data_IF_058841576455
#
_entry.id   IF_058841576455
#
_cell.length_a   1.000
_cell.length_b   1.000
_cell.length_c   1.000
_cell.angle_alpha   90.00
_cell.angle_beta   90.00
_cell.angle_gamma   90.00
#
_symmetry.space_group_name_H-M   'P 1'
#
loop_
_entity.id
_entity.type
_entity.pdbx_description
1 polymer ?
#
# COMPACT_ATOMS: atom_id res chain seq x y z
N UNK A 1 19.43 -19.90 23.37
CA UNK A 1 19.15 -18.76 22.08
C UNK A 1 19.52 -18.85 20.59
N UNK A 2 20.36 -20.01 20.36
CA UNK A 2 20.06 -20.38 18.56
C UNK A 2 19.23 -21.08 18.63
N UNK A 3 18.84 -22.30 19.56
CA UNK A 3 17.69 -23.22 19.00
C UNK A 3 16.16 -22.16 18.74
N UNK A 4 16.22 -21.25 19.85
CA UNK A 4 14.59 -19.92 19.64
C UNK A 4 14.70 -19.36 18.01
N UNK A 5 16.30 -18.92 18.17
CA UNK A 5 16.42 -18.35 16.75
C UNK A 5 15.60 -19.22 15.33
N UNK A 6 16.24 -21.03 15.46
CA UNK A 6 16.08 -21.53 14.33
C UNK A 6 14.73 -22.04 14.23
N UNK A 7 14.25 -22.31 15.72
CA UNK A 7 12.28 -22.48 15.72
C UNK A 7 11.37 -20.97 14.87
N UNK A 8 11.84 -19.73 15.26
CA UNK A 8 11.62 -18.68 14.74
C UNK A 8 11.76 -18.45 13.29
N UNK A 9 12.54 -18.56 12.88
CA UNK A 9 12.96 -18.99 11.00
C UNK A 9 12.08 -20.05 10.77
N UNK A 10 12.22 -21.17 11.26
CA UNK A 10 10.65 -22.21 10.40
C UNK A 10 9.28 -21.75 10.74
N UNK A 11 9.02 -20.96 11.71
CA UNK A 11 7.98 -20.15 11.76
C UNK A 11 7.58 -19.19 10.64
N UNK A 12 8.32 -18.77 11.07
CA UNK A 12 8.46 -16.90 9.62
C UNK A 12 8.64 -17.16 8.23
N UNK A 13 9.35 -18.28 7.81
CA UNK A 13 9.06 -18.86 6.37
C UNK A 13 7.74 -19.50 5.71
N UNK A 14 6.78 -19.60 6.98
CA UNK A 14 5.49 -19.99 5.85
C UNK A 14 4.46 -19.15 5.76
N UNK A 15 4.56 -17.72 5.40
CA UNK A 15 4.32 -16.97 5.16
C UNK A 15 3.91 -16.40 3.15
N UNK A 16 4.94 -16.66 2.89
CA UNK A 16 5.40 -16.70 1.39
C UNK A 16 5.66 -17.78 0.08
N UNK A 17 4.47 -18.48 0.15
CA UNK A 17 4.63 -18.64 -1.00
C UNK A 17 2.97 -18.77 -1.90
N UNK A 18 3.40 -18.16 -3.13
CA UNK A 18 2.71 -18.21 -4.14
C UNK A 18 2.82 -19.23 -4.80
N UNK A 19 1.65 -20.03 -5.27
CA UNK A 19 1.65 -21.11 -6.60
C UNK A 19 1.39 -20.54 -7.99
N UNK A 20 2.32 -20.44 -8.97
CA UNK A 20 2.61 -20.34 -10.03
C UNK A 20 2.42 -21.91 -11.00
N UNK A 21 1.42 -22.34 -11.30
CA UNK A 21 1.25 -23.68 -12.40
C UNK A 21 1.21 -23.05 -13.69
N UNK A 22 2.01 -23.77 -14.83
CA UNK A 22 1.67 -23.52 -16.15
C UNK A 22 0.99 -24.30 -16.74
N UNK A 23 -0.17 -24.05 -17.67
CA UNK A 23 -1.09 -24.85 -18.59
C UNK A 23 -0.65 -24.44 -19.68
N UNK A 24 0.00 -25.04 -20.58
CA UNK A 24 -0.42 -24.50 -22.13
C UNK A 24 -1.32 -25.70 -22.89
N UNK A 25 -1.86 -25.43 -24.25
CA UNK A 25 -2.27 -25.97 -25.32
C UNK A 25 -2.62 -25.47 -26.34
N UNK A 26 -2.22 -25.84 -26.92
CA UNK A 26 -2.17 -25.00 -28.92
C UNK A 26 -3.51 -25.73 -29.36
N UNK A 27 -4.22 -24.35 -30.61
CA UNK A 27 -4.92 -25.39 -31.12
C UNK A 27 -5.35 -23.76 -32.28
N UNK A 28 -5.19 -24.19 -33.64
CA UNK A 28 -5.47 -23.38 -34.89
C UNK A 28 -6.35 -22.45 -34.84
N UNK A 29 -6.30 -21.40 -36.33
CA UNK A 29 -7.32 -20.44 -36.76
C UNK A 29 -7.46 -20.86 -38.27
N UNK A 30 -9.36 -20.74 -38.67
CA UNK A 30 -9.65 -20.61 -39.89
C UNK A 30 -10.44 -19.28 -39.96
N UNK A 31 -10.58 -19.00 -40.68
CA UNK A 31 -11.37 -17.78 -41.47
C UNK A 31 -12.82 -17.35 -41.88
N UNK A 32 -13.49 -16.66 -41.45
CA UNK A 32 -14.52 -15.73 -42.35
C UNK A 32 -15.82 -15.11 -41.70
N UNK A 33 -15.52 -13.52 -41.46
CA UNK A 33 -16.70 -12.52 -41.94
C UNK A 33 -17.95 -12.74 -40.80
N UNK A 34 -18.32 -11.47 -40.31
CA UNK A 34 -19.97 -10.96 -39.99
C UNK A 34 -20.94 -11.00 -39.44
N UNK A 35 -20.89 -10.44 -38.36
CA UNK A 35 -21.93 -10.64 -37.24
C UNK A 35 -22.40 -9.27 -37.18
N UNK A 36 -23.94 -9.38 -36.70
CA UNK A 36 -24.76 -7.85 -36.41
C UNK A 36 -25.56 -8.23 -35.75
N UNK A 37 -25.30 -8.73 -34.10
CA UNK A 37 -26.26 -8.69 -33.06
C UNK A 37 -26.40 -7.39 -31.88
N UNK A 38 -27.49 -6.93 -31.99
CA UNK A 38 -27.70 -5.39 -30.58
C UNK A 38 -28.50 -6.16 -29.27
N UNK A 39 -27.85 -5.35 -28.59
CA UNK A 39 -27.95 -5.49 -26.65
C UNK A 39 -29.20 -4.77 -26.79
N UNK A 40 -30.32 -4.71 -26.11
CA UNK A 40 -31.09 -3.47 -25.58
C UNK A 40 -31.21 -3.20 -24.65
N UNK A 41 -30.91 -2.56 -23.73
CA UNK A 41 -31.23 -2.16 -22.68
C UNK A 41 -32.00 -0.90 -22.09
N UNK A 42 -33.12 -0.90 -20.59
CA UNK A 42 -33.22 -0.07 -20.55
C UNK A 42 -32.61 1.41 -19.86
N UNK A 43 -32.85 1.79 -20.17
CA UNK A 43 -31.68 3.09 -19.93
C UNK A 43 -31.85 3.80 -18.29
N UNK A 44 -33.06 3.76 -18.00
CA UNK A 44 -33.19 4.19 -16.27
C UNK A 44 -33.19 2.80 -15.31
N UNK A 45 -32.76 1.55 -15.74
CA UNK A 45 -32.66 0.54 -15.08
C UNK A 45 -31.42 -0.30 -15.22
N UNK A 46 -31.25 -0.31 -16.29
CA UNK A 46 -30.00 -0.59 -16.65
C UNK A 46 -30.32 -2.51 -17.54
N UNK A 47 -32.08 -2.96 -17.10
CA UNK A 47 -32.56 -3.82 -17.48
C UNK A 47 -32.42 -3.87 -18.77
N UNK A 48 -31.86 -5.77 -19.06
CA UNK A 48 -31.98 -6.21 -20.99
C UNK A 48 -33.36 -6.51 -20.94
N UNK A 49 -33.68 -5.42 -22.39
CA UNK A 49 -35.14 -5.92 -22.66
C UNK A 49 -35.38 -6.63 -23.76
N UNK A 50 -34.77 -6.98 -24.39
CA UNK A 50 -34.45 -8.14 -25.07
C UNK A 50 -33.20 -8.54 -25.28
N UNK A 51 -32.79 -10.31 -24.75
CA UNK A 51 -31.95 -10.55 -24.73
C UNK A 51 -30.97 -10.78 -26.21
N UNK A 52 -29.98 -10.96 -26.17
CA UNK A 52 -29.22 -11.47 -27.47
C UNK A 52 -29.43 -12.85 -28.33
N UNK A 53 -30.06 -12.24 -29.27
CA UNK A 53 -30.31 -13.99 -30.42
C UNK A 53 -29.26 -14.82 -30.50
N UNK A 54 -29.10 -16.19 -29.46
CA UNK A 54 -28.22 -17.04 -29.61
C UNK A 54 -27.26 -17.15 -30.56
N UNK A 55 -26.14 -16.22 -30.88
CA UNK A 55 -25.09 -16.70 -31.92
C UNK A 55 -23.38 -17.00 -31.38
N UNK A 56 -22.80 -17.76 -31.44
CA UNK A 56 -21.27 -17.82 -31.77
C UNK A 56 -20.26 -17.26 -32.62
N UNK A 57 -20.29 -15.89 -32.66
CA UNK A 57 -19.35 -15.07 -33.43
C UNK A 57 -18.12 -14.67 -32.87
N UNK A 58 -16.81 -15.33 -33.20
CA UNK A 58 -15.75 -15.22 -32.27
C UNK A 58 -15.55 -13.76 -32.64
N UNK A 59 -15.34 -12.78 -31.38
CA UNK A 59 -14.99 -11.49 -31.34
C UNK A 59 -13.86 -11.27 -32.06
N UNK A 60 -14.16 -10.70 -33.11
CA UNK A 60 -12.85 -9.63 -33.88
C UNK A 60 -11.83 -9.27 -32.64
N UNK A 61 -10.48 -9.77 -32.36
CA UNK A 61 -9.33 -9.37 -31.60
C UNK A 61 -9.03 -7.81 -31.75
N UNK A 62 -9.05 -7.73 -32.57
CA UNK A 62 -8.33 -6.31 -33.20
C UNK A 62 -9.65 -5.24 -32.99
N UNK A 63 -10.75 -5.56 -33.14
CA UNK A 63 -12.23 -4.68 -32.53
C UNK A 63 -11.84 -4.51 -31.15
N UNK A 64 -11.65 -5.19 -30.13
CA UNK A 64 -11.69 -5.28 -28.70
C UNK A 64 -10.73 -4.33 -28.31
N UNK A 65 -9.50 -5.07 -29.27
CA UNK A 65 -8.63 -4.23 -28.47
C UNK A 65 -8.21 -3.11 -28.59
N UNK A 66 -8.87 -2.10 -29.87
CA UNK A 66 -9.51 -0.58 -30.45
C UNK A 66 -10.05 0.00 -29.12
N UNK A 67 -11.11 -0.90 -29.02
CA UNK A 67 -12.34 -0.44 -27.55
C UNK A 67 -11.52 -0.31 -26.40
N UNK A 68 -10.82 -1.46 -26.29
CA UNK A 68 -9.84 -1.13 -24.77
C UNK A 68 -9.18 0.05 -24.79
N UNK A 69 -8.57 0.24 -25.76
CA UNK A 69 -7.53 1.03 -26.13
C UNK A 69 -8.34 2.66 -25.94
N UNK A 70 -9.12 2.68 -26.86
CA UNK A 70 -10.17 4.01 -26.81
C UNK A 70 -10.73 4.18 -25.32
N UNK A 71 -11.20 3.44 -24.66
CA UNK A 71 -11.42 3.71 -23.05
C UNK A 71 -10.64 3.81 -22.50
N UNK A 72 -9.43 3.26 -22.46
CA UNK A 72 -8.66 3.10 -21.53
C UNK A 72 -7.57 4.79 -22.26
N UNK A 73 -7.54 5.76 -23.26
CA UNK A 73 -6.81 6.84 -23.32
C UNK A 73 -8.42 7.91 -23.11
N UNK A 74 -9.51 7.14 -23.13
CA UNK A 74 -10.45 8.10 -22.40
C UNK A 74 -10.28 8.69 -20.54
N UNK A 75 -10.43 7.39 -20.39
CA UNK A 75 -10.41 7.86 -19.11
C UNK A 75 -9.11 8.27 -18.61
N UNK A 76 -8.45 7.77 -18.94
CA UNK A 76 -6.06 8.21 -18.99
C UNK A 76 -6.35 9.92 -19.36
N UNK A 77 -7.54 10.56 -19.99
CA UNK A 77 -7.45 11.81 -20.38
C UNK A 77 -8.13 12.08 -19.47
N UNK A 78 -8.98 11.87 -18.92
CA UNK A 78 -10.43 12.70 -18.05
C UNK A 78 -9.52 12.46 -16.13
N UNK A 79 -9.01 11.42 -16.32
CA UNK A 79 -9.00 11.14 -14.84
C UNK A 79 -7.44 11.92 -14.39
N UNK A 80 -6.35 11.69 -15.54
CA UNK A 80 -4.99 11.85 -15.35
C UNK A 80 -4.28 12.97 -15.64
N UNK A 81 -3.19 13.80 -15.14
CA UNK A 81 -2.70 14.52 -15.25
C UNK A 81 -1.39 14.65 -16.60
N UNK A 82 -1.35 13.31 -17.22
CA UNK A 82 -0.63 13.29 -18.01
C UNK A 82 -0.43 13.89 -19.32
N UNK A 83 0.76 14.59 -19.80
CA UNK A 83 1.03 14.57 -21.43
C UNK A 83 -0.11 13.86 -22.21
N UNK A 84 -0.76 14.25 -23.30
CA UNK A 84 -1.19 13.14 -24.03
C UNK A 84 -0.30 12.34 -24.99
N UNK A 85 1.02 12.60 -25.21
CA UNK A 85 2.64 12.03 -25.37
C UNK A 85 2.26 10.73 -24.83
N UNK A 86 2.80 11.35 -23.49
CA UNK A 86 2.64 10.29 -21.75
C UNK A 86 1.55 9.33 -22.39
N UNK A 87 0.28 9.83 -22.21
CA UNK A 87 -1.20 8.71 -22.73
C UNK A 87 -0.53 7.80 -23.45
N UNK A 88 -0.05 8.44 -24.59
CA UNK A 88 -0.40 7.74 -25.93
C UNK A 88 0.47 6.28 -25.62
N UNK A 89 2.15 6.72 -25.59
CA UNK A 89 3.56 6.12 -25.10
C UNK A 89 2.74 4.67 -24.36
N UNK A 90 1.87 5.25 -22.94
CA UNK A 90 1.69 4.28 -22.08
C UNK A 90 0.92 3.64 -22.41
N UNK A 91 -0.17 3.83 -23.03
CA UNK A 91 -1.49 3.10 -23.92
C UNK A 91 -0.51 1.98 -24.93
N UNK A 92 0.25 2.25 -25.59
CA UNK A 92 1.33 1.56 -26.10
C UNK A 92 2.17 0.85 -25.30
N UNK A 93 2.82 0.73 -24.10
CA UNK A 93 3.54 0.08 -23.26
C UNK A 93 2.13 -1.12 -22.57
N UNK A 94 1.36 -0.56 -22.30
CA UNK A 94 0.27 -0.99 -21.16
C UNK A 94 -0.39 -2.25 -22.06
N UNK A 95 -0.32 -2.23 -23.02
CA UNK A 95 -1.06 -3.80 -24.27
C UNK A 95 0.03 -4.60 -23.59
N UNK A 96 0.93 -4.28 -23.33
CA UNK A 96 1.79 -5.61 -23.11
C UNK A 96 1.96 -6.28 -21.57
N UNK A 97 1.18 -5.51 -20.77
CA UNK A 97 1.59 -5.81 -19.24
C UNK A 97 0.25 -5.56 -18.20
N UNK A 98 -0.43 -5.39 -18.40
CA UNK A 98 -1.67 -5.60 -17.64
C UNK A 98 -3.22 -5.47 -17.95
N UNK A 99 -3.74 -6.58 -18.03
CA UNK A 99 -5.19 -6.23 -17.65
C UNK A 99 -5.77 -7.87 -16.20
N UNK A 100 -6.12 -8.00 -15.53
CA UNK A 100 -5.93 -9.46 -15.14
C UNK A 100 -7.53 -9.62 -15.86
N UNK A 101 -7.37 -11.34 -15.77
CA UNK A 101 -8.65 -11.85 -16.87
C UNK A 101 -8.52 -12.00 -18.21
N UNK A 102 -7.02 -11.91 -18.59
CA UNK A 102 -7.24 -13.09 -20.18
C UNK A 102 -6.03 -13.05 -20.98
N UNK A 103 -4.91 -13.79 -20.05
CA UNK A 103 -3.80 -14.41 -20.35
C UNK A 103 -3.69 -14.94 -21.43
N UNK A 104 -4.73 -15.17 -22.30
CA UNK A 104 -4.96 -15.48 -23.97
C UNK A 104 -4.86 -14.45 -25.36
N UNK A 105 -5.12 -13.36 -24.60
CA UNK A 105 -4.80 -12.23 -25.72
C UNK A 105 -3.40 -11.52 -25.81
N UNK A 106 -2.52 -11.40 -25.06
CA UNK A 106 -1.61 -10.80 -24.61
C UNK A 106 -0.09 -11.37 -25.49
N UNK A 107 -0.15 -12.70 -26.15
CA UNK A 107 1.10 -12.95 -26.34
C UNK A 107 1.68 -12.66 -27.66
N UNK A 108 0.69 -12.18 -28.39
CA UNK A 108 0.87 -11.40 -30.10
C UNK A 108 1.37 -10.17 -30.58
N UNK A 109 1.29 -9.04 -29.43
CA UNK A 109 1.78 -7.45 -30.66
C UNK A 109 3.23 -7.51 -29.97
N UNK A 110 3.79 -8.22 -31.24
CA UNK A 110 4.95 -7.93 -31.63
C UNK A 110 4.77 -6.46 -32.37
N UNK A 111 5.89 -5.48 -32.06
CA UNK A 111 5.82 -4.21 -32.65
C UNK A 111 5.64 -3.96 -34.49
N UNK A 112 6.05 -5.02 -34.85
CA UNK A 112 5.75 -5.55 -36.43
C UNK A 112 4.07 -6.13 -36.57
N UNK A 113 3.26 -6.01 -35.79
CA UNK A 113 1.78 -6.57 -35.95
C UNK A 113 1.10 -5.19 -36.68
N UNK A 114 0.30 -5.69 -37.90
CA UNK A 114 -0.27 -4.60 -38.72
C UNK A 114 -1.53 -4.50 -37.97
N UNK A 115 -2.37 -4.96 -36.71
CA UNK A 115 -2.86 -3.76 -36.06
C UNK A 115 -2.90 -2.66 -35.81
N UNK A 116 -1.43 -1.99 -35.62
CA UNK A 116 -1.20 -0.65 -35.60
C UNK A 116 -1.68 0.13 -36.52
N UNK A 117 -1.52 -0.46 -37.57
CA UNK A 117 -2.20 0.60 -38.62
C UNK A 117 -3.45 0.97 -38.52
N UNK A 118 -4.08 0.62 -38.10
CA UNK A 118 -5.69 0.36 -37.63
C UNK A 118 -6.15 1.50 -36.37
N UNK A 119 -4.75 2.08 -35.77
CA UNK A 119 -5.34 3.25 -34.74
C UNK A 119 -5.35 4.41 -35.40
N UNK A 120 -6.18 5.23 -34.83
CA UNK A 120 -6.49 6.71 -34.91
C UNK A 120 -4.97 7.09 -35.31
N UNK A 121 -4.64 8.27 -36.68
CA UNK A 121 -3.19 8.71 -36.30
C UNK A 121 -2.80 10.21 -35.15
N UNK A 122 -2.04 9.52 -34.81
CA UNK A 122 -1.13 10.54 -32.87
C UNK A 122 -2.01 11.42 -32.53
N UNK A 123 -1.84 12.31 -33.96
CA UNK A 123 -2.50 13.51 -33.63
C UNK A 123 -4.30 13.78 -33.20
N UNK A 124 -4.77 12.91 -34.33
CA UNK A 124 -6.08 12.65 -33.99
C UNK A 124 -6.44 12.26 -32.30
N UNK A 125 -5.80 11.62 -31.99
CA UNK A 125 -5.34 10.65 -30.70
C UNK A 125 -5.28 12.02 -29.61
N UNK A 126 -4.48 12.91 -30.02
CA UNK A 126 -3.85 13.66 -29.34
C UNK A 126 -5.28 15.14 -29.21
N UNK A 127 -5.56 15.34 -30.45
CA UNK A 127 -7.30 16.12 -30.54
C UNK A 127 -8.26 15.63 -29.65
N UNK A 128 -8.40 14.71 -29.85
CA UNK A 128 -9.33 13.61 -28.89
C UNK A 128 -9.28 13.87 -27.53
N UNK A 129 -8.06 13.48 -26.72
CA UNK A 129 -7.77 13.70 -25.62
C UNK A 129 -8.04 15.30 -25.48
N UNK A 130 -7.30 15.99 -25.62
CA UNK A 130 -7.62 17.39 -25.67
C UNK A 130 -9.53 18.15 -25.54
N UNK A 131 -9.99 17.38 -26.28
CA UNK A 131 -11.76 17.55 -26.47
C UNK A 131 -12.08 16.49 -25.37
N UNK A 132 -11.95 15.78 -24.75
CA UNK A 132 -12.21 14.66 -23.92
C UNK A 132 -11.77 15.90 -22.66
N UNK A 133 -10.86 15.84 -22.27
CA UNK A 133 -10.44 17.28 -21.30
C UNK A 133 -11.40 18.28 -21.35
N UNK A 134 -11.12 18.79 -22.31
CA UNK A 134 -12.41 20.10 -22.32
C UNK A 134 -13.32 20.26 -22.11
N UNK A 135 -14.49 19.09 -22.75
CA UNK A 135 -15.97 18.57 -22.73
C UNK A 135 -16.21 18.02 -21.40
N UNK A 136 -14.83 17.23 -20.62
CA UNK A 136 -15.61 17.07 -19.24
C UNK A 136 -14.90 17.45 -18.10
N UNK A 137 -14.08 19.09 -17.93
CA UNK A 137 -13.83 19.82 -17.36
C UNK A 137 -15.30 20.45 -16.85
N UNK A 138 -15.70 20.01 -15.76
CA UNK A 138 -16.77 20.44 -14.80
C UNK A 138 -16.05 21.52 -13.81
N UNK A 139 -15.02 21.60 -13.42
CA UNK A 139 -14.50 22.53 -12.97
C UNK A 139 -12.59 21.94 -13.17
N UNK A 140 -12.29 23.45 -12.99
CA UNK A 140 -10.86 23.99 -13.64
C UNK A 140 -10.00 23.60 -12.50
N UNK A 141 -9.27 22.42 -13.06
CA UNK A 141 -7.94 21.91 -12.27
C UNK A 141 -6.89 22.00 -11.67
N UNK A 142 -6.77 22.34 -10.62
CA UNK A 142 -5.36 23.18 -9.91
C UNK A 142 -4.54 22.47 -10.77
N UNK A 143 -3.58 23.12 -11.44
CA UNK A 143 -2.05 22.54 -11.27
C UNK A 143 -0.72 23.23 -10.72
N UNK A 144 -1.81 24.22 -9.82
CA UNK A 144 -0.56 24.70 -8.29
C UNK A 144 -1.42 24.56 -7.10
N UNK A 145 -0.28 24.82 -6.14
CA UNK A 145 -1.06 24.34 -4.85
C UNK A 145 -1.45 25.53 -4.29
N UNK A 146 -1.35 26.73 -4.87
CA UNK A 146 -1.96 27.85 -4.57
C UNK A 146 -3.17 27.95 -5.24
N UNK A 147 -3.85 27.17 -5.50
CA UNK A 147 -5.45 27.56 -5.72
C UNK A 147 -5.96 27.79 -4.79
N UNK A 148 -7.45 28.61 -4.79
CA UNK A 148 -7.96 29.33 -3.37
C UNK A 148 -8.37 28.02 -2.40
N UNK A 149 -9.45 27.16 -3.19
CA UNK A 149 -10.43 26.69 -2.07
C UNK A 149 -10.54 25.17 -2.84
N UNK A 150 -11.24 24.18 -2.44
CA UNK A 150 -11.69 23.27 -2.95
C UNK A 150 -13.03 23.47 -3.24
N UNK A 151 -13.57 22.94 -4.18
CA UNK A 151 -15.17 23.18 -4.72
C UNK A 151 -16.36 22.42 -3.45
N UNK A 152 -17.04 23.62 -2.95
CA UNK A 152 -18.02 23.06 -1.77
C UNK A 152 -18.42 21.45 -2.15
N UNK A 153 -18.93 20.95 -3.39
CA UNK A 153 -18.79 19.82 -3.08
C UNK A 153 -18.39 18.35 -2.77
N UNK A 154 -16.70 19.43 -3.01
CA UNK A 154 -15.71 18.64 -2.92
C UNK A 154 -15.12 18.32 -1.35
N UNK A 155 -15.93 19.15 -0.54
CA UNK A 155 -15.47 19.40 0.71
C UNK A 155 -16.29 18.32 1.40
N UNK A 156 -17.45 17.96 1.09
CA UNK A 156 -18.75 17.19 1.43
C UNK A 156 -18.22 15.57 1.61
N UNK A 157 -18.49 14.88 2.26
CA UNK A 157 -19.19 13.26 1.72
C UNK A 157 -20.52 12.51 1.25
N UNK A 158 -20.24 11.68 0.70
CA UNK A 158 -21.65 10.91 -0.52
C UNK A 158 -22.99 11.17 0.00
N UNK A 159 -22.68 11.53 1.68
CA UNK A 159 -24.19 11.66 2.79
C UNK A 159 -24.26 13.01 3.01
N UNK A 160 -23.42 13.96 1.99
CA UNK A 160 -23.30 15.52 2.68
C UNK A 160 -22.63 16.11 3.84
N UNK A 161 -22.69 15.76 4.89
CA UNK A 161 -21.71 15.47 5.99
C UNK A 161 -20.41 15.98 5.80
N UNK A 162 -19.64 17.09 6.66
CA UNK A 162 -18.36 17.72 6.79
C UNK A 162 -17.53 16.66 5.72
N UNK A 163 -16.65 16.79 5.13
CA UNK A 163 -15.75 15.77 4.82
C UNK A 163 -14.12 16.35 4.83
N UNK A 164 -13.74 17.77 4.36
CA UNK A 164 -12.54 18.49 4.46
C UNK A 164 -12.68 19.10 5.81
N UNK A 165 -11.85 18.66 6.41
CA UNK A 165 -11.65 19.57 7.83
C UNK A 165 -11.02 20.65 8.11
N UNK A 166 -9.48 20.54 7.15
CA UNK A 166 -8.63 21.43 7.54
C UNK A 166 -8.19 21.70 5.75
N UNK A 167 -7.88 23.05 5.51
CA UNK A 167 -6.94 23.18 4.23
C UNK A 167 -6.63 24.67 4.73
N UNK A 168 -4.88 24.31 5.29
CA UNK A 168 -3.82 25.17 5.68
C UNK A 168 -3.75 26.52 4.50
N UNK A 169 -4.90 26.38 3.77
CA UNK A 169 -4.36 27.55 2.30
C UNK A 169 -3.26 27.44 1.76
N UNK A 170 -2.78 28.36 0.47
CA UNK A 170 -2.13 28.70 -0.37
C UNK A 170 -0.61 28.45 0.56
N UNK A 171 0.45 27.55 0.09
CA UNK A 171 1.39 27.55 0.38
C UNK A 171 1.98 26.63 0.09
N UNK A 172 3.39 26.61 0.33
CA UNK A 172 4.63 25.33 -0.07
C UNK A 172 4.42 24.08 0.46
N UNK A 173 3.97 24.34 1.57
CA UNK A 173 3.66 23.39 3.12
C UNK A 173 2.05 23.18 3.22
N UNK A 174 1.37 23.56 2.06
CA UNK A 174 -0.05 23.38 2.07
C UNK A 174 -0.64 21.47 2.66
N UNK A 175 -1.46 21.54 3.67
CA UNK A 175 -2.33 20.13 4.03
C UNK A 175 -3.47 20.68 3.73
N UNK A 176 -4.53 19.47 2.76
CA UNK A 176 -5.56 19.04 3.34
C UNK A 176 -5.93 17.60 4.46
N UNK A 177 -6.98 18.16 5.18
CA UNK A 177 -7.20 17.16 5.70
C UNK A 177 -8.76 16.95 5.24
N UNK A 178 -8.50 15.24 5.43
CA UNK A 178 -10.50 14.76 4.99
C UNK A 178 -10.70 13.67 6.07
N UNK A 179 -11.65 14.19 7.22
CA UNK A 179 -12.51 12.85 7.77
C UNK A 179 -14.14 13.45 7.88
N UNK A 180 -15.15 12.43 7.86
CA UNK A 180 -16.03 12.70 8.52
C UNK A 180 -15.97 12.55 9.71
N UNK A 181 -17.45 12.84 10.48
CA UNK A 181 -17.68 13.34 11.77
C UNK A 181 -17.57 12.08 12.20
N UNK A 182 -18.40 10.91 12.02
CA UNK A 182 -18.34 9.56 12.55
C UNK A 182 -16.54 9.17 12.38
N UNK A 183 -15.96 9.48 11.17
CA UNK A 183 -14.22 9.38 11.71
C UNK A 183 -13.40 9.65 13.18
N UNK A 184 -14.13 10.48 12.63
CA UNK A 184 -13.69 11.68 14.09
C UNK A 184 -13.95 11.60 15.41
N UNK A 185 -15.06 10.74 15.79
CA UNK A 185 -15.33 10.42 16.58
C UNK A 185 -14.89 9.07 17.45
N UNK A 186 -14.72 7.86 16.18
CA UNK A 186 -13.75 6.78 16.15
C UNK A 186 -12.16 6.86 16.09
N UNK A 187 -11.71 7.94 15.48
CA UNK A 187 -10.37 8.54 15.73
C UNK A 187 -10.70 9.22 17.75
N UNK A 188 -11.02 9.75 18.07
CA UNK A 188 -11.04 9.96 19.80
C UNK A 188 -10.99 9.03 20.84
N UNK A 189 -12.01 8.00 20.53
CA UNK A 189 -12.17 6.84 21.04
C UNK A 189 -11.54 5.72 20.80
N UNK A 190 -10.33 5.60 20.12
CA UNK A 190 -9.46 4.42 19.41
C UNK A 190 -8.19 4.97 19.88
N UNK A 191 -7.43 3.80 20.51
CA UNK A 191 -6.01 4.07 21.20
C UNK A 191 -4.93 3.03 20.38
N UNK A 192 -5.06 2.58 19.72
CA UNK A 192 -4.39 2.05 18.48
C UNK A 192 -4.05 1.97 17.22
N UNK A 193 -2.89 2.84 17.13
CA UNK A 193 -3.27 3.19 15.12
C UNK A 193 -2.10 2.81 14.26
N UNK A 194 -2.46 2.64 13.61
CA UNK A 194 -1.12 2.07 12.29
C UNK A 194 -1.16 3.82 11.03
N UNK A 195 0.25 3.83 10.99
CA UNK A 195 0.19 4.80 9.87
C UNK A 195 0.94 5.15 8.81
N UNK A 196 0.57 5.12 7.60
CA UNK A 196 1.82 5.36 7.17
C UNK A 196 1.40 6.11 5.34
N UNK A 197 2.26 6.58 4.93
CA UNK A 197 2.47 7.44 3.56
C UNK A 197 2.72 6.58 1.90
N UNK A 198 0.96 6.93 1.13
CA UNK A 198 1.27 6.38 0.09
C UNK A 198 1.72 7.55 -0.76
N UNK A 199 2.89 7.02 -1.78
CA UNK A 199 3.56 8.13 -2.50
C UNK A 199 2.91 8.02 -4.50
N UNK A 200 2.17 6.64 -4.63
CA UNK A 200 2.17 6.69 -6.09
C UNK A 200 0.85 6.54 -6.68
N UNK A 201 -0.14 7.65 -6.19
CA UNK A 201 -1.44 7.47 -6.24
C UNK A 201 -1.69 9.12 -5.84
N UNK A 202 -0.75 10.06 -5.68
CA UNK A 202 -1.44 11.55 -5.46
C UNK A 202 -1.39 12.23 -6.25
N UNK A 203 -1.93 13.39 -6.39
CA UNK A 203 -1.91 14.61 -7.59
C UNK A 203 -0.90 15.24 -7.50
N UNK A 204 -0.30 15.52 -8.72
CA UNK A 204 1.37 16.49 -8.64
C UNK A 204 1.49 16.99 -7.75
N UNK A 205 0.66 17.94 -7.92
CA UNK A 205 0.63 18.93 -6.68
C UNK A 205 0.99 18.66 -5.06
N UNK A 206 0.59 17.71 -4.59
CA UNK A 206 0.92 17.22 -3.31
C UNK A 206 2.28 16.15 -3.40
N UNK A 207 3.20 16.04 -2.67
CA UNK A 207 4.01 14.80 -2.35
C UNK A 207 3.83 13.46 -1.94
N UNK A 208 2.82 13.33 -1.11
CA UNK A 208 1.97 11.78 -0.23
C UNK A 208 0.71 12.07 0.16
N UNK A 209 -0.20 11.25 0.16
CA UNK A 209 -1.27 10.75 0.96
C UNK A 209 -1.05 9.62 2.31
N UNK A 210 -0.93 10.73 3.49
CA UNK A 210 -0.63 9.93 4.57
C UNK A 210 -2.13 9.62 4.89
N UNK A 211 -2.38 8.65 5.75
CA UNK A 211 -3.07 7.94 6.36
C UNK A 211 -2.85 7.93 7.78
N UNK A 212 -3.71 7.77 8.57
CA UNK A 212 -3.94 7.55 10.05
C UNK A 212 -5.33 6.28 9.96
N UNK A 213 -4.79 5.02 10.14
CA UNK A 213 -5.63 3.87 10.29
C UNK A 213 -6.00 4.18 12.02
N UNK A 214 -7.07 3.91 12.63
CA UNK A 214 -7.79 3.14 13.97
C UNK A 214 -7.77 2.14 14.11
N UNK A 215 -7.40 1.06 14.44
CA UNK A 215 -7.40 -0.53 14.90
C UNK A 215 -9.31 -0.18 15.83
N UNK A 216 -10.32 -0.30 14.77
CA UNK A 216 -11.28 -0.12 15.63
C UNK A 216 -12.00 -1.50 15.77
N UNK A 217 -11.95 -2.30 16.86
CA UNK A 217 -13.08 -3.55 16.64
C UNK A 217 -11.82 -4.88 16.38
N UNK A 218 -10.98 -4.54 16.28
CA UNK A 218 -9.91 -5.49 15.92
C UNK A 218 -9.73 -5.64 14.16
N UNK A 219 -10.36 -4.51 13.40
CA UNK A 219 -9.78 -3.94 12.07
C UNK A 219 -9.01 -2.31 12.05
N UNK A 220 -7.96 -2.45 11.22
CA UNK A 220 -7.61 -1.30 10.86
C UNK A 220 -8.41 -0.72 9.95
N UNK A 221 -8.93 1.01 10.28
CA UNK A 221 -9.96 1.19 9.18
C UNK A 221 -9.23 3.14 9.23
N UNK A 222 -9.44 3.29 8.34
CA UNK A 222 -9.06 4.61 7.37
C UNK A 222 -9.74 5.96 8.42
N UNK A 223 -8.78 6.59 9.38
CA UNK A 223 -9.63 7.45 9.91
C UNK A 223 -9.53 8.81 9.60
N UNK A 224 -8.21 9.29 9.10
CA UNK A 224 -7.55 10.68 8.98
C UNK A 224 -7.14 10.27 6.94
N UNK A 225 -7.32 10.92 6.39
CA UNK A 225 -6.76 11.23 4.80
C UNK A 225 -6.12 12.95 4.81
N UNK A 226 -4.79 12.74 4.40
CA UNK A 226 -4.09 14.15 4.66
C UNK A 226 -3.15 13.96 3.45
N UNK A 227 -3.61 14.64 2.41
CA UNK A 227 -2.38 15.40 1.52
C UNK A 227 -1.40 16.52 1.91
N UNK A 228 0.07 16.04 1.85
CA UNK A 228 0.94 16.84 1.83
C UNK A 228 1.56 16.97 1.05
N UNK A 229 2.56 18.35 1.42
CA UNK A 229 3.94 18.85 0.04
C UNK A 229 5.37 18.08 0.19
N UNK A 230 5.20 17.82 1.25
CA UNK A 230 6.37 17.88 1.91
C UNK A 230 6.63 16.15 3.30
N UNK A 231 7.44 15.76 3.24
CA UNK A 231 7.83 14.86 4.50
C UNK A 231 9.01 15.26 5.12
N UNK A 232 9.11 16.70 6.20
CA UNK A 232 9.81 16.99 7.07
C UNK A 232 8.93 16.85 8.12
N UNK A 233 9.85 16.77 9.19
CA UNK A 233 9.52 16.31 10.87
C UNK A 233 8.43 18.00 11.11
N UNK A 234 8.80 19.39 10.64
CA UNK A 234 7.53 20.24 10.51
C UNK A 234 6.43 19.65 9.99
N UNK A 235 6.35 19.77 8.93
CA UNK A 235 5.46 18.96 8.13
C UNK A 235 4.20 18.37 9.02
N UNK A 236 4.89 17.17 9.67
CA UNK A 236 4.08 15.88 10.58
C UNK A 236 3.60 16.66 11.33
N UNK A 237 4.66 17.88 12.52
CA UNK A 237 4.43 18.31 13.61
C UNK A 237 3.30 19.31 13.13
N UNK A 238 3.14 20.01 12.21
CA UNK A 238 1.85 20.89 11.47
C UNK A 238 0.69 19.54 11.58
N UNK A 239 0.80 19.04 10.84
CA UNK A 239 -0.42 18.13 10.63
C UNK A 239 -0.93 17.31 11.96
N UNK A 240 0.01 16.90 12.72
CA UNK A 240 -0.35 16.43 14.24
C UNK A 240 -1.41 17.35 14.84
N UNK A 241 -0.71 18.96 14.75
CA UNK A 241 -1.22 19.77 15.22
C UNK A 241 -2.85 20.03 15.17
N UNK A 242 -2.86 20.02 13.52
CA UNK A 242 -4.10 20.41 12.79
C UNK A 242 -5.29 18.92 13.14
N UNK A 243 -4.83 18.43 13.60
CA UNK A 243 -5.46 16.67 13.77
C UNK A 243 -6.18 16.71 14.72
N UNK A 244 -5.23 17.74 16.03
CA UNK A 244 -5.63 17.93 17.51
C UNK A 244 -6.62 19.02 17.74
N UNK A 245 -6.80 20.45 16.30
CA UNK A 245 -7.72 21.05 16.58
C UNK A 245 -9.00 20.07 16.03
N UNK A 246 -8.93 19.67 14.99
CA UNK A 246 -9.99 18.89 14.50
C UNK A 246 -10.51 17.74 15.66
N UNK A 247 -9.84 16.64 16.17
CA UNK A 247 -9.90 16.02 17.37
C UNK A 247 -9.31 16.11 18.71
N UNK A 248 -9.89 16.93 19.34
CA UNK A 248 -9.15 17.52 21.04
C UNK A 248 -8.92 16.20 21.73
N UNK A 249 -9.92 15.67 21.60
CA UNK A 249 -9.33 13.91 22.69
C UNK A 249 -8.56 13.20 22.24
N UNK A 250 -8.05 13.15 21.08
CA UNK A 250 -6.81 12.03 20.33
C UNK A 250 -5.76 12.02 21.12
N UNK A 251 -5.85 10.50 21.89
CA UNK A 251 -4.87 10.26 22.71
C UNK A 251 -4.28 8.89 22.71
N UNK A 252 -3.67 8.40 21.60
CA UNK A 252 -2.58 7.24 21.46
C UNK A 252 -2.06 6.43 22.03
N UNK A 253 -2.51 5.61 23.10
CA UNK A 253 -1.55 4.24 23.39
C UNK A 253 -0.85 3.71 22.92
N UNK A 254 -0.80 3.73 21.25
CA UNK A 254 0.38 2.53 20.52
C UNK A 254 0.01 3.08 19.16
N UNK A 255 1.48 4.24 18.75
CA UNK A 255 1.20 4.14 17.24
C UNK A 255 2.18 3.16 16.67
N UNK A 256 1.88 2.66 15.48
CA UNK A 256 2.45 1.87 14.41
C UNK A 256 3.08 2.56 13.11
N UNK A 257 4.40 3.30 13.36
CA UNK A 257 4.66 3.91 12.15
C UNK A 257 6.06 3.13 11.15
N UNK A 258 6.32 3.55 9.90
CA UNK A 258 7.11 3.35 8.81
C UNK A 258 8.71 3.50 9.93
N UNK A 259 10.08 3.47 9.24
CA UNK A 259 10.91 3.72 9.66
C UNK A 259 11.71 4.99 8.73
N UNK A 260 10.39 6.32 9.39
CA UNK A 260 10.96 7.41 8.80
C UNK A 260 11.31 8.70 10.12
N UNK A 261 12.69 8.77 10.10
CA UNK A 261 12.75 9.41 11.39
C UNK A 261 11.77 10.55 11.49
N UNK A 262 11.38 11.34 10.69
CA UNK A 262 10.71 12.51 10.66
C UNK A 262 9.79 12.87 11.44
N UNK A 263 8.25 11.13 10.83
CA UNK A 263 7.37 10.94 11.47
C UNK A 263 7.70 10.72 12.82
N UNK A 264 8.22 9.93 12.87
CA UNK A 264 8.48 8.93 14.49
C UNK A 264 9.03 10.32 15.16
N UNK A 265 9.87 11.10 14.66
CA UNK A 265 10.56 12.46 15.84
C UNK A 265 9.13 13.52 16.09
N UNK A 266 8.18 13.35 15.05
CA UNK A 266 6.98 14.35 15.10
C UNK A 266 5.75 13.39 16.11
N UNK A 267 5.76 12.06 16.23
CA UNK A 267 4.79 11.75 16.92
C UNK A 267 5.37 10.95 18.19
N UNK A 268 6.33 11.61 18.25
CA UNK A 268 7.04 11.22 20.21
C UNK A 268 7.13 12.35 20.39
N UNK A 269 6.84 13.81 19.88
CA UNK A 269 7.07 15.21 19.86
C UNK A 269 5.44 15.10 20.61
N UNK A 270 4.59 15.18 19.87
CA UNK A 270 3.14 15.31 19.99
C UNK A 270 2.39 14.35 20.85
N UNK A 271 3.38 13.07 21.53
CA UNK A 271 2.32 12.19 22.28
C UNK A 271 3.38 11.19 22.64
N UNK A 272 4.12 11.74 23.71
CA UNK A 272 5.40 11.41 24.94
C UNK A 272 5.33 9.97 25.31
N UNK A 273 3.80 10.30 25.79
CA UNK A 273 3.30 8.83 26.45
C UNK A 273 2.87 7.43 25.75
N UNK A 274 3.11 7.77 24.25
CA UNK A 274 2.20 6.28 23.66
C UNK A 274 3.16 5.65 23.22
N UNK A 275 2.95 4.61 22.86
CA UNK A 275 4.30 3.40 22.69
C UNK A 275 4.14 3.34 21.07
N UNK A 276 5.51 4.39 20.33
CA UNK A 276 5.62 3.87 19.02
C UNK A 276 6.55 2.84 18.87
N UNK A 277 6.22 2.44 17.54
CA UNK A 277 6.73 1.11 16.83
C UNK A 277 6.88 1.13 15.91
N UNK A 278 8.10 0.73 15.02
CA UNK A 278 8.19 0.02 13.65
C UNK A 278 7.41 -1.00 13.17
N UNK A 279 6.95 -1.00 12.11
CA UNK A 279 6.50 -2.27 11.14
C UNK A 279 7.47 -3.58 11.38
N UNK A 280 7.15 -4.54 11.24
CA UNK A 280 8.10 -5.24 11.04
C UNK A 280 8.02 -5.81 9.85
N UNK A 281 7.36 -5.66 9.14
CA UNK A 281 6.96 -5.78 7.51
C UNK A 281 8.18 -4.50 7.04
N UNK A 282 8.31 -3.94 7.93
CA UNK A 282 9.46 -2.39 7.10
C UNK A 282 10.40 -2.45 7.50
N UNK A 283 10.79 -3.22 8.78
CA UNK A 283 11.98 -3.51 9.16
C UNK A 283 12.21 -4.83 8.29
N UNK A 284 11.74 -5.86 7.57
CA UNK A 284 12.30 -6.64 6.84
C UNK A 284 12.62 -6.30 5.38
N UNK A 285 11.66 -5.23 5.05
CA UNK A 285 11.85 -4.17 3.89
C UNK A 285 13.53 -3.41 3.56
N UNK A 286 13.45 -3.01 4.66
CA UNK A 286 15.07 -2.31 4.67
C UNK A 286 16.24 -3.33 4.92
N UNK A 287 15.99 -4.86 5.25
CA UNK A 287 17.25 -5.42 5.12
C UNK A 287 17.18 -5.85 3.58
N UNK A 288 15.77 -6.25 3.23
CA UNK A 288 15.76 -6.82 1.95
C UNK A 288 16.05 -5.58 0.37
N UNK A 289 15.82 -4.14 0.90
CA UNK A 289 16.69 -2.89 0.16
C UNK A 289 18.38 -3.21 0.21
N UNK A 290 18.52 -3.00 1.76
CA UNK A 290 19.88 -3.28 2.02
C UNK A 290 20.89 -3.99 0.89
N UNK A 291 20.43 -5.62 1.43
CA UNK A 291 20.68 -6.95 0.06
C UNK A 291 20.62 -6.47 -1.28
N UNK A 292 19.77 -5.67 -1.79
CA UNK A 292 19.76 -4.80 -2.89
C UNK A 292 21.34 -3.83 -3.53
N UNK A 293 21.01 -3.21 -2.53
CA UNK A 293 22.52 -2.05 -2.66
C UNK A 293 23.64 -3.13 -2.75
N UNK A 294 23.64 -3.97 -1.80
CA UNK A 294 24.88 -5.13 -1.71
C UNK A 294 25.00 -6.15 -2.88
N UNK A 295 23.98 -6.25 -4.01
CA UNK A 295 24.14 -6.67 -5.33
C UNK A 295 23.65 -8.51 -4.31
N UNK A 296 23.11 -9.04 -3.26
CA UNK A 296 22.64 -9.98 -3.19
C UNK A 296 21.20 -10.31 -2.95
N UNK A 297 20.85 -9.73 -4.27
CA UNK A 297 19.59 -10.01 -4.63
C UNK A 297 19.09 -11.94 -5.37
N UNK A 298 19.64 -12.00 -5.86
CA UNK A 298 19.89 -13.29 -7.02
C UNK A 298 19.88 -13.99 -5.55
N UNK A 299 20.86 -14.14 -5.01
CA UNK A 299 21.71 -14.98 -4.11
C UNK A 299 20.72 -15.60 -2.82
N UNK A 300 20.04 -14.33 -2.21
CA UNK A 300 18.92 -14.18 -1.37
C UNK A 300 17.34 -15.25 -1.84
N UNK A 301 17.29 -15.15 -2.96
CA UNK A 301 16.60 -16.02 -3.96
C UNK A 301 16.80 -17.42 -4.42
N UNK A 302 18.24 -17.79 -4.43
CA UNK A 302 18.43 -18.86 -5.51
C UNK A 302 19.28 -19.57 -4.04
N UNK A 303 19.71 -19.07 -3.00
CA UNK A 303 20.38 -19.86 -2.02
C UNK A 303 20.07 -19.89 -0.34
N UNK A 304 18.75 -21.44 -0.19
CA UNK A 304 18.14 -21.44 1.42
C UNK A 304 19.10 -20.74 2.57
N UNK A 305 20.82 -21.04 2.45
CA UNK A 305 21.44 -21.34 3.45
C UNK A 305 21.39 -19.47 3.54
N UNK A 306 21.54 -19.01 3.01
CA UNK A 306 22.42 -17.72 2.62
C UNK A 306 20.69 -16.38 2.96
N UNK A 307 19.52 -16.78 2.35
CA UNK A 307 18.33 -16.88 2.50
C UNK A 307 17.87 -17.08 4.44
N UNK A 308 18.63 -18.47 4.92
CA UNK A 308 18.57 -18.89 6.36
C UNK A 308 19.00 -17.77 7.34
N UNK A 309 20.05 -17.35 6.71
CA UNK A 309 21.24 -16.76 7.92
C UNK A 309 20.44 -14.89 7.50
N UNK A 310 20.18 -14.78 6.55
CA UNK A 310 19.59 -13.06 6.63
C UNK A 310 18.15 -13.62 7.45
N UNK A 311 17.33 -14.53 7.58
CA UNK A 311 16.24 -14.64 8.62
C UNK A 311 16.68 -14.46 9.77
N UNK A 312 17.56 -14.98 10.21
CA UNK A 312 18.50 -15.11 11.17
C UNK A 312 18.89 -13.39 11.93
N UNK A 313 18.66 -12.66 11.05
CA UNK A 313 19.27 -11.35 11.90
C UNK A 313 17.32 -10.51 11.94
N UNK A 314 16.61 -10.89 11.10
CA UNK A 314 15.33 -10.45 11.29
C UNK A 314 14.18 -11.13 12.31
N UNK A 315 14.78 -12.27 12.89
CA UNK A 315 14.36 -12.88 13.85
C UNK A 315 14.43 -12.40 15.59
N UNK A 316 16.11 -11.50 15.34
CA UNK A 316 16.09 -10.78 16.30
C UNK A 316 15.22 -9.75 17.15
N UNK A 317 14.67 -9.12 16.19
CA UNK A 317 13.32 -8.31 16.63
C UNK A 317 12.08 -9.52 17.26
N UNK A 318 12.62 -10.96 17.50
CA UNK A 318 11.71 -11.14 18.82
C UNK A 318 12.11 -11.91 19.93
N UNK A 319 13.62 -11.52 20.00
CA UNK A 319 14.35 -11.61 21.09
C UNK A 319 13.68 -10.63 22.22
N UNK A 320 13.76 -11.16 23.50
CA UNK A 320 13.11 -10.22 25.04
C UNK A 320 14.38 -8.43 24.25
N UNK A 321 14.25 -7.27 24.62
CA UNK A 321 14.50 -6.42 24.19
C UNK A 321 16.43 -6.61 25.00
N UNK A 322 16.47 -6.75 26.17
CA UNK A 322 17.74 -7.45 27.20
C UNK A 322 18.91 -8.19 26.19
N UNK A 323 17.96 -9.26 25.74
CA UNK A 323 18.57 -10.41 24.96
C UNK A 323 19.15 -9.89 23.80
N UNK A 324 18.21 -8.79 22.92
CA UNK A 324 18.90 -8.53 21.31
C UNK A 324 20.57 -8.54 20.99
N UNK A 325 21.07 -7.58 21.72
CA UNK A 325 22.49 -7.15 21.75
C UNK A 325 23.13 -8.83 21.69
N UNK A 326 22.85 -9.52 22.55
CA UNK A 326 23.58 -10.70 23.12
C UNK A 326 23.12 -11.78 21.85
N UNK A 327 22.19 -11.77 21.28
CA UNK A 327 21.65 -12.57 19.98
C UNK A 327 22.47 -12.04 18.70
N UNK A 328 22.69 -10.97 18.41
CA UNK A 328 23.22 -10.23 17.52
C UNK A 328 24.74 -10.81 17.24
N UNK A 329 25.51 -10.12 18.84
CA UNK A 329 26.96 -10.79 18.65
C UNK A 329 27.45 -12.10 18.53
N UNK A 330 26.56 -13.22 19.25
CA UNK A 330 26.16 -14.12 18.72
C UNK A 330 26.34 -14.90 17.25
N UNK A 331 25.23 -14.34 16.94
CA UNK A 331 25.07 -14.48 15.00
C UNK A 331 26.09 -14.04 14.39
N UNK A 332 26.62 -12.81 14.77
CA UNK A 332 27.71 -12.38 14.26
C UNK A 332 29.04 -13.08 14.13
N UNK A 333 29.49 -13.83 15.61
CA UNK A 333 30.68 -15.01 15.73
C UNK A 333 29.99 -16.26 15.07
N UNK A 334 29.08 -16.57 14.60
CA UNK A 334 28.67 -17.87 13.66
C UNK A 334 28.64 -17.69 12.71
N UNK A 335 28.07 -15.66 11.60
CA UNK A 335 28.61 -15.99 10.40
C UNK A 335 29.99 -16.00 9.82
N UNK A 336 29.85 -16.22 8.26
CA UNK A 336 31.51 -16.02 8.53
C UNK A 336 31.58 -14.65 7.37
N UNK A 337 32.62 -14.13 7.10
CA UNK A 337 33.04 -12.66 6.35
C UNK A 337 32.04 -12.21 5.33
N UNK A 338 31.34 -13.54 4.79
CA UNK A 338 29.72 -13.11 3.06
C UNK A 338 28.84 -12.23 4.25
N UNK A 339 28.80 -12.12 5.47
CA UNK A 339 27.77 -11.43 5.84
C UNK A 339 27.86 -10.31 6.41
N UNK A 340 29.25 -10.09 6.53
CA UNK A 340 29.93 -8.90 7.31
C UNK A 340 29.27 -7.23 7.09
N UNK A 341 29.21 -7.07 5.68
CA UNK A 341 28.30 -6.07 4.99
C UNK A 341 26.66 -5.70 5.35
N UNK A 342 26.05 -7.06 5.64
CA UNK A 342 24.52 -6.78 5.91
C UNK A 342 25.19 -6.49 7.28
N UNK A 343 25.64 -7.61 8.56
CA UNK A 343 25.78 -6.95 10.27
C UNK A 343 26.25 -5.69 10.28
N UNK A 344 27.35 -5.33 9.31
CA UNK A 344 27.60 -4.25 9.91
C UNK A 344 26.86 -2.94 9.69
N UNK A 345 25.55 -2.86 8.62
CA UNK A 345 24.47 -2.27 8.46
C UNK A 345 23.58 -2.65 9.35
N UNK A 346 22.63 -3.44 9.93
CA UNK A 346 22.72 -3.68 10.79
C UNK A 346 22.53 -3.67 12.73
N UNK A 347 24.30 -3.35 12.71
CA UNK A 347 24.65 -2.47 13.86
C UNK A 347 24.64 -1.30 14.10
N UNK A 348 24.77 -0.63 12.65
CA UNK A 348 24.79 0.44 12.52
C UNK A 348 23.54 1.08 12.79
N UNK A 349 22.15 0.46 12.41
CA UNK A 349 21.12 1.11 11.84
C UNK A 349 20.46 1.27 13.44
N UNK A 350 20.27 -0.60 13.70
CA UNK A 350 19.56 -0.92 14.92
C UNK A 350 20.37 -1.32 15.85
N UNK A 351 21.19 -1.89 16.11
CA UNK A 351 22.06 -2.59 17.74
C UNK A 351 22.63 -0.82 18.08
N UNK A 352 23.76 -0.04 17.27
CA UNK A 352 24.84 1.13 17.72
C UNK A 352 25.94 0.00 17.96
N UNK A 353 26.96 0.82 16.87
CA UNK A 353 27.79 -0.14 17.34
C UNK A 353 29.06 0.06 18.68
N UNK A 354 29.53 -0.64 18.80
CA UNK A 354 30.16 -0.56 19.87
C UNK A 354 31.42 0.15 20.06
N UNK A 355 31.85 1.14 20.79
CA UNK A 355 33.07 1.90 20.89
C UNK A 355 34.16 1.53 21.85
N UNK A 356 35.95 1.80 21.76
CA UNK A 356 36.86 1.31 22.27
C UNK A 356 36.43 1.22 24.15
N UNK A 357 36.12 2.38 24.20
CA UNK A 357 35.20 2.11 26.07
C UNK A 357 34.06 1.71 26.11
N UNK A 358 33.78 0.50 25.33
CA UNK A 358 32.67 -0.49 25.69
C UNK A 358 31.47 -0.09 25.67
N UNK A 359 30.74 1.09 25.44
CA UNK A 359 29.79 1.91 25.27
C UNK A 359 29.23 1.93 23.69
N UNK A 360 28.13 1.42 23.74
CA UNK A 360 27.68 1.75 22.22
C UNK A 360 27.06 3.10 21.79
N UNK A 361 27.01 3.07 20.47
CA UNK A 361 26.23 4.08 19.66
C UNK A 361 25.09 4.59 19.95
N UNK A 362 24.52 5.31 20.20
CA UNK A 362 22.96 5.36 19.65
C UNK A 362 22.77 5.16 18.24
N UNK A 363 21.48 3.92 18.22
CA UNK A 363 21.48 3.28 16.77
C UNK A 363 20.65 4.52 16.03
N UNK A 364 20.41 4.61 14.69
CA UNK A 364 19.36 5.17 13.86
C UNK A 364 17.81 5.03 14.79
N UNK A 365 17.52 3.43 14.89
CA UNK A 365 16.05 3.01 15.50
C UNK A 365 16.16 2.01 16.71
N UNK A 366 16.26 2.88 17.97
CA UNK A 366 16.42 2.21 19.17
C UNK A 366 15.61 0.56 19.14
N UNK A 367 16.19 -0.36 20.09
CA UNK A 367 15.81 -1.56 20.16
C UNK A 367 14.18 -1.56 20.32
N UNK A 368 14.05 -0.76 21.33
CA UNK A 368 12.37 -1.05 22.21
C UNK A 368 11.25 -0.32 20.40
N UNK A 369 11.57 -0.28 20.00
CA UNK A 369 10.82 0.76 18.40
C UNK A 369 10.41 0.18 17.33
N UNK A 370 11.81 -1.00 17.20
CA UNK A 370 11.57 -2.09 15.98
C UNK A 370 11.68 -3.77 16.73
N UNK A 371 11.93 -3.70 17.90
CA UNK A 371 11.19 -4.65 18.61
C UNK A 371 10.02 -5.19 18.73
N UNK A 372 9.74 -6.53 18.60
CA UNK A 372 8.13 -7.29 18.27
C UNK A 372 8.33 -8.17 19.48
N UNK A 373 9.07 -8.72 20.95
CA UNK A 373 8.81 -9.19 21.57
C UNK A 373 7.15 -8.96 22.59
N UNK A 374 7.50 -7.71 23.02
CA UNK A 374 6.42 -7.12 23.42
C UNK A 374 4.98 -7.36 23.29
N UNK A 375 5.10 -6.74 21.70
CA UNK A 375 3.80 -6.37 21.00
C UNK A 375 3.34 -7.64 20.86
N UNK A 376 4.59 -9.09 20.53
CA UNK A 376 3.10 -10.58 20.15
C UNK A 376 3.19 -10.94 21.36
N UNK A 377 3.41 -10.53 22.50
CA UNK A 377 3.35 -11.32 24.03
C UNK A 377 1.87 -10.75 24.32
N UNK A 378 1.50 -9.37 23.90
CA UNK A 378 0.85 -8.44 24.37
C UNK A 378 -0.24 -8.45 23.21
N UNK A 379 -0.37 -9.37 22.49
CA UNK A 379 -1.06 -9.63 20.96
C UNK A 379 -2.05 -8.18 20.25
N UNK A 380 -1.26 -7.34 20.39
CA UNK A 380 -0.84 -6.43 19.77
C UNK A 380 -0.20 -6.45 18.18
N UNK A 381 -0.78 -5.54 17.14
CA UNK A 381 -0.59 -5.48 15.99
C UNK A 381 0.78 -5.87 15.47
N UNK A 382 1.42 -6.51 14.88
CA UNK A 382 2.65 -6.18 14.22
C UNK A 382 3.45 -6.05 12.94
N UNK A 383 2.43 -6.24 12.14
CA UNK A 383 2.61 -6.09 10.58
C UNK A 383 1.47 -4.87 10.57
N UNK A 384 2.16 -4.08 9.51
CA UNK A 384 1.01 -3.32 8.72
C UNK A 384 -0.03 -3.76 7.30
N UNK A 385 0.01 -4.89 7.67
CA UNK A 385 -0.38 -5.94 6.08
C UNK A 385 -1.96 -5.25 5.87
N UNK A 386 -2.63 -4.72 7.13
CA UNK A 386 -4.20 -4.14 6.89
C UNK A 386 -3.87 -2.58 6.04
N UNK A 387 -3.20 -2.19 6.67
CA UNK A 387 -2.68 -0.71 6.18
C UNK A 387 -2.05 -0.91 4.34
N UNK A 388 -1.27 -2.29 4.24
CA UNK A 388 -0.26 -1.88 3.14
C UNK A 388 -1.48 -2.88 2.11
N UNK A 389 -2.27 -3.66 2.25
CA UNK A 389 -3.37 -4.13 1.40
C UNK A 389 -4.43 -3.03 1.17
N UNK A 390 -5.09 -2.21 2.32
CA UNK A 390 -5.45 -0.88 1.56
C UNK A 390 -4.43 0.36 1.16
N UNK A 391 -3.68 0.23 1.23
CA UNK A 391 -2.56 1.10 0.27
C UNK A 391 -2.50 0.09 -0.89
N UNK A 392 -2.24 -1.10 -1.36
CA UNK A 392 -2.49 -1.83 -2.80
C UNK A 392 -3.86 -1.46 -3.29
N UNK A 393 -5.24 -1.57 -2.52
CA UNK A 393 -6.43 -1.31 -2.81
C UNK A 393 -7.10 -0.04 -3.44
N UNK A 394 -6.11 0.84 -2.97
CA UNK A 394 -6.55 2.16 -3.45
C UNK A 394 -5.43 2.51 -4.02
N UNK A 395 -3.94 1.66 -4.62
CA UNK A 395 -3.55 2.18 -5.77
C UNK A 395 -4.25 1.31 -7.09
N UNK A 396 -5.39 0.26 -6.66
CA UNK A 396 -5.94 -0.82 -7.42
C UNK A 396 -6.82 0.11 -8.05
N UNK A 397 -7.80 1.25 -7.05
CA UNK A 397 -8.97 1.82 -6.87
C UNK A 397 -8.73 3.30 -8.25
N UNK A 398 -7.70 3.83 -7.66
CA UNK A 398 -7.21 4.96 -8.58
C UNK A 398 -6.54 4.58 -10.48
N UNK A 399 -6.58 3.51 -10.36
CA UNK A 399 -5.94 2.96 -11.48
C UNK A 399 -5.31 4.28 -12.18
N UNK A 400 -4.64 5.35 -11.74
CA UNK A 400 -3.74 6.11 -12.48
C UNK A 400 -2.61 6.78 -11.63
N UNK A 401 -1.30 6.70 -11.88
CA UNK A 401 -0.16 7.10 -10.98
C UNK A 401 -0.31 8.40 -10.98
N UNK A 402 -0.97 8.99 -11.29
CA UNK A 402 -1.25 10.53 -10.83
C UNK A 402 -2.96 11.16 -11.34
N UNK A 403 -3.32 10.92 -10.64
CA UNK A 403 -5.30 11.59 -10.84
C UNK A 403 -4.82 13.51 -10.67
N UNK A 404 -6.34 13.70 -11.45
CA UNK A 404 -6.45 15.49 -10.98
C UNK A 404 -6.68 15.19 -9.71
N UNK A 405 -6.58 16.42 -8.92
CA UNK A 405 -7.02 16.95 -7.65
C UNK A 405 -8.27 16.58 -7.11
N UNK A 406 -9.05 16.97 -8.19
CA UNK A 406 -11.16 16.48 -8.05
C UNK A 406 -11.41 15.21 -8.33
N UNK A 407 -10.66 14.57 -8.93
CA UNK A 407 -10.90 13.13 -9.38
C UNK A 407 -10.22 12.44 -7.64
N UNK A 408 -9.00 12.64 -7.54
CA UNK A 408 -8.68 12.26 -6.12
C UNK A 408 -9.45 12.15 -4.85
N UNK A 409 -10.30 13.81 -4.78
CA UNK A 409 -10.68 13.82 -3.26
C UNK A 409 -12.49 12.97 -3.69
N UNK A 410 -12.91 12.74 -4.97
CA UNK A 410 -14.20 12.21 -5.41
C UNK A 410 -13.59 10.85 -4.83
N UNK A 411 -12.81 10.08 -5.27
CA UNK A 411 -12.35 8.94 -5.08
C UNK A 411 -12.73 8.49 -3.52
N UNK A 412 -11.75 9.43 -2.84
CA UNK A 412 -11.76 9.53 -1.42
C UNK A 412 -13.27 9.88 -1.21
N UNK A 413 -13.94 10.57 -1.03
CA UNK A 413 -15.03 10.74 -0.96
C UNK A 413 -16.42 9.05 -0.99
N UNK A 414 -15.51 8.59 -1.75
CA UNK A 414 -15.90 6.99 -2.01
C UNK A 414 -15.43 6.21 -1.24
N UNK A 415 -14.13 6.35 -0.75
CA UNK A 415 -13.72 4.88 -0.03
C UNK A 415 -14.41 5.33 1.37
N UNK A 416 -14.72 6.85 1.77
CA UNK A 416 -14.93 7.17 2.95
C UNK A 416 -16.87 6.28 3.32
N UNK A 417 -17.60 6.33 2.20
CA UNK A 417 -18.33 5.44 2.06
C UNK A 417 -18.56 4.30 2.55
N UNK A 418 -16.99 3.54 1.78
CA UNK A 418 -17.29 2.36 2.13
C UNK A 418 -16.46 2.18 3.81
N UNK A 419 -15.71 3.02 4.26
CA UNK A 419 -15.20 3.22 5.60
C UNK A 419 -16.65 2.97 6.47
N UNK A 420 -17.29 3.90 6.51
CA UNK A 420 -18.45 4.30 7.16
C UNK A 420 -19.97 2.77 7.32
N UNK A 421 -19.48 2.00 6.02
CA UNK A 421 -20.44 0.89 5.86
C UNK A 421 -19.49 -0.14 6.94
N UNK A 422 -18.08 0.06 7.04
CA UNK A 422 -17.34 -0.74 7.27
C UNK A 422 -17.82 -0.73 8.89
N UNK A 423 -17.91 0.66 9.28
CA UNK A 423 -18.00 0.80 10.89
C UNK A 423 -19.21 0.59 11.06
N UNK A 424 -21.10 0.84 10.74
CA UNK A 424 -21.71 0.48 10.73
C UNK A 424 -22.03 -0.98 11.09
N UNK A 425 -21.18 -1.99 9.97
CA UNK A 425 -21.27 -3.27 9.97
C UNK A 425 -20.53 -4.08 11.38
N UNK A 426 -19.30 -3.05 11.72
CA UNK A 426 -18.49 -3.72 13.16
C UNK A 426 -19.65 -3.38 14.27
N UNK A 427 -20.50 -1.99 14.28
CA UNK A 427 -21.23 -1.39 15.33
C UNK A 427 -22.36 -2.15 15.91
N UNK A 428 -22.87 -2.89 14.32
CA UNK A 428 -23.61 -4.36 14.15
C UNK A 428 -23.16 -5.85 15.00
N UNK A 429 -22.12 -5.64 15.41
CA UNK A 429 -21.75 -7.22 15.76
C UNK A 429 -21.47 -7.58 14.11
N UNK A 430 -21.25 -7.29 13.47
CA UNK A 430 -21.17 -8.06 11.99
C UNK A 430 -19.78 -7.84 11.52
N UNK A 431 -18.67 -7.37 11.84
CA UNK A 431 -17.35 -7.52 11.28
C UNK A 431 -16.60 -8.14 10.24
N UNK A 432 -16.14 -7.54 9.29
CA UNK A 432 -15.41 -8.38 7.78
C UNK A 432 -14.54 -9.50 8.39
N UNK A 433 -14.74 -10.31 7.78
CA UNK A 433 -14.25 -11.59 7.96
C UNK A 433 -12.70 -11.78 7.83
N UNK A 434 -11.72 -11.74 9.02
CA UNK A 434 -10.34 -11.97 9.25
C UNK A 434 -9.88 -13.47 8.29
N UNK A 435 -8.85 -13.64 7.68
CA UNK A 435 -8.14 -15.13 7.06
C UNK A 435 -7.63 -15.71 8.41
N UNK A 436 -8.53 -17.28 8.25
CA UNK A 436 -8.06 -18.07 9.15
C UNK A 436 -6.83 -18.80 9.38
N UNK A 437 -5.95 -18.20 8.17
CA UNK A 437 -4.47 -19.03 8.54
C UNK A 437 -3.43 -17.60 9.42
N UNK A 438 -3.83 -16.27 9.00
CA UNK A 438 -2.84 -15.61 9.77
C UNK A 438 -3.11 -15.71 12.04
N UNK A 439 -4.49 -15.81 11.58
CA UNK A 439 -5.05 -16.34 13.43
C UNK A 439 -3.86 -18.01 14.27
N UNK A 440 -4.19 -18.79 13.35
CA UNK A 440 -3.17 -19.95 13.93
C UNK A 440 -1.78 -19.72 13.64
N UNK A 441 -1.10 -18.81 12.65
CA UNK A 441 0.44 -18.44 12.56
C UNK A 441 0.96 -17.70 13.89
N UNK A 442 -0.20 -16.31 14.21
CA UNK A 442 -0.23 -15.52 15.46
C UNK A 442 -0.14 -16.65 16.88
N UNK A 443 -0.98 -17.42 16.83
CA UNK A 443 -0.89 -18.17 17.89
C UNK A 443 0.49 -18.85 18.46
N UNK A 444 0.59 -19.57 17.52
CA UNK A 444 1.71 -20.62 17.01
C UNK A 444 3.06 -19.47 17.61
N UNK A 445 3.24 -18.31 17.29
CA UNK A 445 4.42 -17.19 17.40
C UNK A 445 4.48 -16.72 19.07
N UNK A 446 3.18 -16.39 19.38
CA UNK A 446 2.83 -16.40 20.83
C UNK A 446 3.24 -17.42 21.93
N UNK A 447 2.64 -18.43 21.11
CA UNK A 447 3.07 -19.45 21.95
C UNK A 447 4.81 -19.97 22.11
N UNK A 448 5.73 -19.84 21.30
CA UNK A 448 6.88 -20.13 20.93
C UNK A 448 7.68 -18.94 22.14
N UNK A 449 7.38 -17.36 21.93
CA UNK A 449 7.86 -16.66 23.08
C UNK A 449 7.23 -16.56 24.57
N UNK A 450 6.40 -16.81 24.64
CA UNK A 450 6.04 -17.58 25.71
C UNK A 450 6.10 -18.69 26.63
N UNK A 451 6.24 -19.71 26.21
CA UNK A 451 6.68 -20.75 26.30
C UNK A 451 7.88 -21.56 25.52
N UNK A 452 9.22 -21.04 25.48
CA UNK A 452 9.93 -21.28 24.14
C UNK A 452 10.87 -23.08 24.39
N UNK A 453 10.92 -23.49 25.52
CA UNK A 453 11.62 -24.80 26.12
C UNK A 453 10.32 -26.28 25.84
N UNK A 454 9.34 -25.33 25.61
CA UNK A 454 8.29 -26.69 25.31
C UNK A 454 7.90 -26.69 24.11
N UNK A 455 7.80 -25.89 22.97
CA UNK A 455 7.90 -25.37 21.66
C UNK A 455 9.01 -26.40 20.61
N UNK A 456 9.92 -25.90 21.28
CA UNK A 456 11.74 -25.66 20.56
C UNK A 456 11.15 -27.69 20.36
N UNK A 457 11.21 -28.10 21.60
CA UNK A 457 11.03 -29.81 21.73
C UNK A 457 9.91 -30.67 20.53
N UNK A 458 9.21 -29.48 19.89
CA UNK A 458 8.03 -30.16 18.76
C UNK A 458 8.38 -29.99 17.53
N UNK A 459 9.20 -29.25 17.56
CA UNK A 459 9.60 -28.58 15.87
C UNK A 459 10.95 -29.48 15.75
N UNK A 460 11.93 -29.55 16.69
CA UNK A 460 12.92 -29.87 16.35
C UNK A 460 13.18 -31.47 16.38
N UNK A 461 11.94 -32.29 16.56
CA UNK A 461 11.52 -33.46 16.03
C UNK A 461 11.00 -33.32 15.03
#
# INVERSE_FOLDING_TARGET
MCQLILVLIIMLRKTTLSPHSHCSNMTTISSNDQCHSRLHTCISTNAIVKPPSEHTCKVNGTTLELRVFNEFVADRAINAQETPDTIITNCYKGIKKNCFSLDFILSSIDISDPSIVRLPARDNIKRRIRMLRHNNQVMKEPNDPNFPSAPIQLTKTARKDHFLRCDTGPGDDRILIFASDEQVDVLQDTEEFLVDGAFKVVPDIFYQLYIIHGVFRDHAIPLIYALLRRKTKETYQHLIREILNIAPRWSPRAVMLDFEQASFGAFQAAFPNASLSGCYFHLRQSIHRKLQELDHQNQYQTDPIFAHNIHKIAALAFLEPNSVVNGFESSSNELDHHYDDIMDYFEGAYIGRLRSNRTRRKPMFEIDFWNMHRRTTQSVMRTNNSTEAYNRRIRSVFQCAHSTLWVFIQKLINEEAGTHADILHMCAGKPPKKKKTNERFERRLLNLLVNPHRDISVHIN
#
